data_IF_870994273908
#
_entry.id   IF_870994273908
#
_cell.length_a   1.000
_cell.length_b   1.000
_cell.length_c   1.000
_cell.angle_alpha   90.00
_cell.angle_beta   90.00
_cell.angle_gamma   90.00
#
_symmetry.space_group_name_H-M   'P 1'
#
loop_
_entity.id
_entity.type
_entity.pdbx_description
1 polymer ?
#
# COMPACT_ATOMS: atom_id res chain seq x y z
N UNK A 1 -29.43 -40.97 55.40
CA UNK A 1 -28.03 -40.38 55.97
C UNK A 1 -27.27 -39.76 55.02
N UNK A 2 -26.85 -38.73 54.28
CA UNK A 2 -25.50 -38.09 53.37
C UNK A 2 -24.55 -38.06 54.37
N UNK A 3 -23.38 -38.97 54.13
CA UNK A 3 -22.41 -38.95 55.21
C UNK A 3 -21.56 -37.16 55.32
N UNK A 4 -21.80 -36.78 56.08
CA UNK A 4 -20.92 -35.83 56.48
C UNK A 4 -19.28 -35.48 56.04
N UNK A 5 -18.65 -36.30 56.20
CA UNK A 5 -17.42 -37.08 55.17
C UNK A 5 -17.27 -36.88 53.82
N UNK A 6 -17.90 -37.36 53.14
CA UNK A 6 -17.89 -37.81 51.79
C UNK A 6 -18.41 -36.05 51.56
N UNK A 7 -19.33 -35.20 52.22
CA UNK A 7 -19.73 -33.63 51.51
C UNK A 7 -18.53 -33.09 52.00
N UNK A 8 -17.49 -33.28 52.35
CA UNK A 8 -16.79 -32.20 52.94
C UNK A 8 -15.43 -32.20 52.10
N UNK A 9 -15.36 -33.62 51.76
CA UNK A 9 -14.42 -34.24 50.35
C UNK A 9 -14.55 -33.40 49.44
N UNK A 10 -15.73 -34.21 48.90
CA UNK A 10 -16.39 -33.55 47.54
C UNK A 10 -16.43 -32.30 47.39
N UNK A 11 -16.54 -31.65 48.59
CA UNK A 11 -16.49 -29.93 48.45
C UNK A 11 -14.87 -29.48 48.57
N UNK A 12 -14.04 -29.99 49.40
CA UNK A 12 -12.59 -29.67 48.76
C UNK A 12 -12.26 -29.73 47.53
N UNK A 13 -12.89 -30.93 46.65
CA UNK A 13 -11.89 -31.39 45.42
C UNK A 13 -12.77 -29.88 44.58
N UNK A 14 -13.79 -29.81 44.79
CA UNK A 14 -14.20 -28.66 44.12
C UNK A 14 -13.83 -27.43 43.87
N UNK A 15 -13.37 -26.96 45.24
CA UNK A 15 -12.85 -25.87 45.45
C UNK A 15 -11.41 -25.84 44.55
N UNK A 16 -10.37 -26.81 44.76
CA UNK A 16 -9.13 -26.91 43.98
C UNK A 16 -9.47 -26.59 42.55
N UNK A 17 -10.37 -27.72 42.54
CA UNK A 17 -10.61 -27.64 40.78
C UNK A 17 -11.11 -26.20 40.33
N UNK A 18 -11.70 -25.37 40.67
CA UNK A 18 -11.79 -23.62 40.24
C UNK A 18 -10.76 -23.21 40.78
N UNK A 19 -9.50 -23.27 41.46
CA UNK A 19 -8.42 -22.36 41.11
C UNK A 19 -7.45 -22.57 40.40
N UNK A 20 -7.30 -24.06 39.58
CA UNK A 20 -6.67 -24.10 38.52
C UNK A 20 -7.46 -23.81 37.10
N UNK A 21 -8.35 -23.20 37.24
CA UNK A 21 -8.75 -22.33 36.04
C UNK A 21 -7.93 -21.25 35.58
N UNK A 22 -6.59 -21.63 33.97
CA UNK A 22 -5.79 -20.59 33.72
C UNK A 22 -6.76 -19.34 33.75
N UNK A 23 -5.81 -18.44 34.80
CA UNK A 23 -6.32 -17.02 34.50
C UNK A 23 -5.72 -16.54 32.87
N UNK A 24 -6.58 -16.89 31.98
CA UNK A 24 -6.50 -16.53 30.44
C UNK A 24 -6.45 -15.04 30.69
N UNK A 25 -5.30 -14.55 31.08
CA UNK A 25 -4.91 -13.47 30.64
C UNK A 25 -5.24 -12.74 29.44
N UNK A 26 -6.62 -12.59 29.44
CA UNK A 26 -7.07 -11.68 28.41
C UNK A 26 -5.99 -10.34 28.45
N UNK A 27 -4.99 -10.31 28.19
CA UNK A 27 -4.36 -9.20 28.13
C UNK A 27 -5.49 -8.15 27.64
N UNK A 28 -5.93 -7.18 27.66
CA UNK A 28 -6.05 -6.33 26.79
C UNK A 28 -4.94 -5.89 25.86
N UNK A 29 -5.29 -6.22 24.07
CA UNK A 29 -4.37 -6.12 23.44
C UNK A 29 -4.33 -4.69 23.42
N UNK A 30 -3.09 -3.89 23.91
CA UNK A 30 -3.09 -2.47 23.57
C UNK A 30 -3.27 -2.20 22.41
N UNK A 31 -4.10 -0.96 22.23
CA UNK A 31 -4.18 0.00 21.26
C UNK A 31 -2.88 0.16 20.19
N UNK A 32 -2.64 -0.55 19.47
CA UNK A 32 -1.71 -0.10 18.14
C UNK A 32 -1.91 0.77 17.63
N UNK A 33 -0.99 1.81 17.42
CA UNK A 33 -1.01 3.08 16.47
C UNK A 33 -0.20 2.49 15.65
N UNK A 34 -1.08 2.89 14.17
CA UNK A 34 -0.17 2.63 12.68
C UNK A 34 -0.44 4.10 12.24
N UNK A 35 0.78 4.44 11.99
CA UNK A 35 1.19 5.86 11.17
C UNK A 35 1.38 5.52 9.66
N UNK A 36 0.07 6.10 8.73
CA UNK A 36 0.45 5.72 6.95
C UNK A 36 0.66 6.96 6.79
N UNK A 37 2.07 7.14 6.07
CA UNK A 37 2.39 8.12 5.62
C UNK A 37 2.44 7.69 3.36
N UNK A 38 1.70 8.68 3.09
CA UNK A 38 1.30 8.59 1.12
C UNK A 38 2.42 9.65 0.87
N UNK A 39 2.46 9.50 -0.26
CA UNK A 39 2.32 10.84 -1.51
C UNK A 39 2.27 10.07 -2.80
N UNK A 40 1.85 10.62 -3.70
CA UNK A 40 1.41 10.49 -4.78
C UNK A 40 1.63 11.27 -6.09
N UNK A 41 1.37 11.26 -7.30
CA UNK A 41 1.84 12.05 -8.19
C UNK A 41 3.67 12.76 -7.97
N UNK A 42 4.27 12.59 -7.54
CA UNK A 42 5.59 13.21 -7.41
C UNK A 42 6.10 13.93 -8.80
N UNK A 43 5.51 13.22 -9.67
CA UNK A 43 5.84 14.27 -11.19
C UNK A 43 7.41 14.53 -11.29
N UNK A 44 8.36 13.71 -10.85
CA UNK A 44 9.63 14.17 -11.07
C UNK A 44 10.25 14.76 -10.44
N UNK A 45 9.28 15.84 -9.05
CA UNK A 45 9.62 17.03 -8.53
C UNK A 45 10.50 16.85 -7.36
N UNK A 46 11.89 16.24 -7.62
CA UNK A 46 13.19 16.46 -6.52
C UNK A 46 13.25 17.58 -5.97
N UNK A 47 13.10 18.59 -6.30
CA UNK A 47 13.31 20.05 -5.93
C UNK A 47 11.90 20.84 -5.88
N UNK A 48 11.71 21.44 -5.09
CA UNK A 48 10.76 22.40 -4.67
C UNK A 48 10.50 23.43 -6.11
N UNK A 49 9.28 23.66 -6.22
CA UNK A 49 8.39 24.38 -6.99
C UNK A 49 9.40 25.93 -7.53
N UNK A 50 9.54 25.96 -8.07
CA UNK A 50 10.05 27.07 -8.82
C UNK A 50 9.67 28.47 -8.88
N UNK A 51 7.92 27.90 -9.65
CA UNK A 51 6.50 29.18 -9.61
C UNK A 51 5.63 28.42 -9.86
N UNK A 52 4.65 29.33 -9.88
CA UNK A 52 3.60 29.13 -9.50
C UNK A 52 2.64 29.10 -8.22
N UNK A 53 1.53 28.82 -7.98
CA UNK A 53 1.18 28.71 -6.44
C UNK A 53 2.31 28.01 -5.73
N UNK A 54 2.84 26.88 -6.18
CA UNK A 54 3.31 26.06 -4.66
C UNK A 54 4.64 26.70 -4.55
N UNK A 55 5.14 27.69 -5.17
CA UNK A 55 6.62 28.26 -5.44
C UNK A 55 6.96 28.05 -4.03
N UNK A 56 8.59 27.46 -3.55
CA UNK A 56 9.19 26.90 -2.34
C UNK A 56 8.62 25.76 -1.85
N UNK A 57 7.28 24.97 -2.23
CA UNK A 57 6.58 24.14 -1.41
C UNK A 57 7.36 22.81 -2.20
N UNK A 58 6.87 21.57 -1.43
CA UNK A 58 7.73 20.57 -2.42
C UNK A 58 8.97 20.07 -2.21
N UNK A 59 9.58 19.42 -2.96
CA UNK A 59 11.40 19.03 -3.17
C UNK A 59 11.47 17.87 -2.16
N UNK A 60 12.41 16.28 -2.44
CA UNK A 60 12.25 14.96 -1.92
C UNK A 60 13.20 15.64 -0.21
N UNK A 61 14.06 16.60 -0.46
CA UNK A 61 14.97 17.03 0.88
C UNK A 61 14.01 17.89 1.84
N UNK A 62 13.06 17.87 1.47
CA UNK A 62 12.29 18.88 3.04
C UNK A 62 11.15 17.51 2.88
N UNK A 63 10.63 16.62 2.03
CA UNK A 63 9.95 15.01 2.45
C UNK A 63 10.79 14.46 3.30
N UNK A 64 12.38 14.00 3.07
CA UNK A 64 12.99 13.86 3.52
C UNK A 64 12.73 14.13 5.04
N UNK A 65 13.15 15.17 5.78
CA UNK A 65 12.77 15.75 6.81
C UNK A 65 11.71 15.56 8.08
N UNK A 66 10.54 15.86 7.18
CA UNK A 66 9.12 15.12 7.82
C UNK A 66 9.09 13.63 8.39
N UNK A 67 9.42 13.01 7.56
CA UNK A 67 9.44 11.44 7.06
C UNK A 67 10.37 11.43 8.76
N UNK A 68 11.44 11.65 8.68
CA UNK A 68 12.39 11.92 9.17
C UNK A 68 12.34 11.91 11.06
N UNK A 69 11.91 12.88 10.58
CA UNK A 69 10.79 14.03 12.21
C UNK A 69 9.37 13.05 12.59
N UNK A 70 8.89 12.62 12.12
CA UNK A 70 7.62 11.41 12.10
C UNK A 70 8.33 10.02 12.52
N UNK A 71 9.19 9.08 11.63
CA UNK A 71 9.84 8.13 12.41
C UNK A 71 10.91 7.84 13.44
N UNK A 72 11.02 9.08 13.91
CA UNK A 72 12.05 9.12 15.37
C UNK A 72 10.33 9.55 16.31
N UNK A 73 9.22 9.46 16.25
CA UNK A 73 8.14 9.99 16.81
C UNK A 73 7.45 9.15 17.12
N UNK A 74 6.95 8.29 16.09
CA UNK A 74 6.17 7.27 15.48
C UNK A 74 6.70 5.82 16.04
N UNK A 75 6.52 4.50 16.70
CA UNK A 75 7.09 3.10 16.15
C UNK A 75 6.73 2.63 15.04
N UNK A 76 5.29 2.81 14.52
CA UNK A 76 4.52 1.78 13.76
C UNK A 76 4.37 2.64 12.11
N UNK A 77 5.31 3.21 11.66
CA UNK A 77 5.33 3.81 10.31
C UNK A 77 5.85 3.01 9.09
N UNK A 78 4.48 2.93 8.30
CA UNK A 78 4.37 2.68 6.90
C UNK A 78 4.79 3.98 6.36
N UNK A 79 4.99 3.92 4.99
CA UNK A 79 5.21 4.63 3.44
C UNK A 79 5.04 4.32 2.57
N UNK A 80 3.95 5.25 1.95
CA UNK A 80 3.56 4.20 0.49
C UNK A 80 3.38 5.61 -0.55
N UNK A 81 3.56 5.20 -1.69
CA UNK A 81 3.06 5.94 -3.08
C UNK A 81 2.11 5.23 -3.89
N UNK A 82 1.52 6.71 -4.27
CA UNK A 82 -0.11 6.09 -5.33
C UNK A 82 0.45 5.68 -6.74
N UNK A 83 1.55 6.37 -7.51
CA UNK A 83 1.89 6.39 -8.68
C UNK A 83 2.37 7.75 -9.00
N UNK A 84 2.69 7.45 -10.47
CA UNK A 84 2.99 8.59 -10.78
C UNK A 84 4.38 9.00 -10.25
N UNK A 85 5.41 8.34 -10.04
CA UNK A 85 6.28 9.33 -9.20
C UNK A 85 7.30 9.47 -10.99
N UNK A 86 7.25 9.01 -12.23
CA UNK A 86 7.76 9.71 -13.51
C UNK A 86 7.24 10.95 -14.11
N UNK A 87 7.92 11.48 -15.05
CA UNK A 87 7.61 12.66 -15.94
C UNK A 87 7.41 13.97 -15.29
N UNK A 88 7.41 14.92 -15.68
CA UNK A 88 7.22 16.35 -15.07
C UNK A 88 8.31 17.49 -14.66
N UNK A 89 9.95 16.91 -14.88
CA UNK A 89 10.79 17.79 -15.03
C UNK A 89 11.81 17.12 -15.53
N UNK A 90 13.10 18.11 -15.86
CA UNK A 90 14.12 17.48 -16.47
C UNK A 90 15.08 16.59 -16.32
N UNK A 91 14.56 16.20 -14.61
CA UNK A 91 15.65 15.09 -14.05
C UNK A 91 14.97 14.06 -14.47
N UNK A 92 13.72 13.85 -15.32
CA UNK A 92 13.05 12.39 -15.49
C UNK A 92 13.70 12.39 -16.98
N UNK A 93 14.21 13.04 -18.03
CA UNK A 93 13.90 13.28 -19.25
C UNK A 93 15.62 13.07 -19.37
N UNK A 94 16.62 13.48 -18.53
CA UNK A 94 17.70 13.23 -18.29
C UNK A 94 18.13 11.52 -17.70
N UNK A 95 17.56 11.42 -16.65
CA UNK A 95 17.90 10.20 -15.90
C UNK A 95 16.68 9.05 -16.03
N UNK A 96 16.01 9.28 -16.78
CA UNK A 96 14.90 8.14 -17.18
C UNK A 96 14.17 7.58 -16.04
N UNK A 97 14.20 7.86 -15.14
CA UNK A 97 13.74 7.54 -13.52
C UNK A 97 14.60 6.79 -12.21
N UNK A 98 16.02 7.50 -12.72
CA UNK A 98 16.99 6.92 -11.36
C UNK A 98 17.23 7.58 -10.71
N UNK A 99 17.21 8.66 -10.67
CA UNK A 99 17.08 9.46 -9.22
C UNK A 99 15.64 9.37 -8.39
N UNK A 100 14.86 9.66 -8.99
CA UNK A 100 13.50 9.14 -8.26
C UNK A 100 13.36 8.30 -7.45
N UNK A 101 14.27 7.20 -8.13
CA UNK A 101 13.87 5.23 -7.30
C UNK A 101 15.08 5.34 -6.32
N UNK A 102 16.03 5.90 -6.59
CA UNK A 102 17.07 6.19 -5.94
C UNK A 102 16.53 6.99 -4.55
N UNK A 103 16.11 8.33 -4.82
CA UNK A 103 15.63 8.65 -3.32
C UNK A 103 14.60 8.36 -2.59
N UNK A 104 13.58 7.70 -3.49
CA UNK A 104 12.57 7.20 -2.80
C UNK A 104 13.17 5.47 -1.21
N UNK A 105 13.88 4.95 -2.47
CA UNK A 105 14.65 3.68 -2.12
C UNK A 105 15.46 4.30 -0.38
N UNK A 106 16.14 5.83 -0.66
CA UNK A 106 16.74 6.34 0.74
C UNK A 106 16.03 6.88 1.52
N UNK A 107 14.67 7.44 1.45
CA UNK A 107 13.51 7.20 1.78
C UNK A 107 13.01 6.43 2.90
N UNK A 108 13.36 5.00 2.42
CA UNK A 108 12.62 3.86 2.62
C UNK A 108 11.40 3.67 2.25
N UNK A 109 10.76 4.40 1.17
CA UNK A 109 9.62 3.32 0.85
C UNK A 109 8.76 1.90 1.10
N UNK A 110 7.86 1.68 1.41
CA UNK A 110 7.64 0.24 1.74
C UNK A 110 6.82 -0.17 1.17
N UNK A 111 6.51 0.50 -0.08
CA UNK A 111 5.56 -0.03 -1.26
C UNK A 111 5.03 1.27 -1.99
N UNK A 112 5.14 1.21 -3.27
CA UNK A 112 4.15 2.28 -4.45
C UNK A 112 3.50 0.96 -5.20
N UNK A 113 2.24 1.94 -6.18
CA UNK A 113 1.95 1.39 -6.98
C UNK A 113 2.58 1.81 -8.40
N UNK A 114 1.66 1.73 -9.19
CA UNK A 114 1.85 2.49 -10.74
C UNK A 114 0.98 3.29 -11.57
N UNK A 115 1.08 4.35 -11.60
CA UNK A 115 0.28 5.64 -12.59
C UNK A 115 0.55 5.45 -13.74
N UNK A 116 -0.06 6.20 -14.97
CA UNK A 116 0.12 6.09 -16.41
C UNK A 116 1.41 6.44 -16.72
N UNK A 117 2.29 8.05 -16.05
CA UNK A 117 3.55 8.22 -16.39
C UNK A 117 4.39 7.51 -15.87
N UNK A 118 4.58 6.54 -15.45
CA UNK A 118 5.32 5.30 -15.02
C UNK A 118 5.47 4.46 -16.12
N UNK A 119 5.01 4.53 -17.17
CA UNK A 119 5.41 4.00 -18.73
C UNK A 119 5.39 5.18 -19.45
N UNK A 120 5.86 6.29 -19.25
CA UNK A 120 6.71 7.04 -20.22
C UNK A 120 7.97 6.80 -20.95
N UNK A 121 8.99 6.55 -20.28
CA UNK A 121 9.78 5.70 -20.59
C UNK A 121 9.81 3.89 -21.71
N UNK A 122 8.33 3.78 -21.70
CA UNK A 122 7.98 2.45 -22.11
C UNK A 122 8.57 0.98 -21.17
N UNK A 123 8.00 0.11 -21.17
CA UNK A 123 8.22 -0.98 -20.22
C UNK A 123 9.63 -1.25 -20.41
N UNK A 124 10.87 -1.05 -21.24
CA UNK A 124 12.32 -1.02 -21.29
C UNK A 124 12.59 -0.09 -20.37
N UNK A 125 12.34 1.39 -20.40
CA UNK A 125 12.82 2.37 -19.52
C UNK A 125 12.06 1.88 -18.20
N UNK A 126 10.72 1.43 -17.78
CA UNK A 126 10.80 1.01 -16.51
C UNK A 126 11.87 0.30 -15.83
N UNK A 127 11.55 -1.04 -16.53
CA UNK A 127 12.34 -2.34 -16.24
C UNK A 127 13.65 -2.08 -16.31
N UNK A 128 14.84 -1.13 -16.47
CA UNK A 128 16.10 -0.40 -16.21
C UNK A 128 16.12 0.26 -15.34
N UNK A 129 15.20 1.09 -14.36
CA UNK A 129 15.31 1.50 -13.30
C UNK A 129 14.25 0.87 -12.50
N UNK A 130 14.08 -0.41 -12.26
CA UNK A 130 13.38 -1.14 -11.43
C UNK A 130 14.47 -1.60 -10.22
N UNK A 131 15.89 -1.70 -10.90
CA UNK A 131 16.89 -2.39 -9.45
C UNK A 131 17.15 -1.43 -8.79
N UNK A 132 16.63 0.05 -9.43
CA UNK A 132 17.27 1.10 -8.05
C UNK A 132 15.97 1.45 -7.18
N UNK A 133 14.87 0.61 -6.78
CA UNK A 133 13.89 0.91 -6.13
C UNK A 133 13.74 -0.70 -5.56
N UNK A 134 14.43 -0.25 -4.27
CA UNK A 134 14.33 -1.15 -2.69
C UNK A 134 13.30 -1.24 -2.19
N UNK A 135 12.16 -1.23 -2.56
CA UNK A 135 10.44 -1.33 -2.42
C UNK A 135 10.13 -2.07 -4.08
N UNK A 136 8.68 -3.25 -3.18
CA UNK A 136 7.92 -3.53 -4.30
C UNK A 136 7.35 -2.54 -4.46
N UNK A 137 7.10 -2.68 -5.72
CA UNK A 137 5.64 -2.36 -6.56
C UNK A 137 4.44 -3.23 -6.36
N UNK A 138 3.47 -2.85 -6.20
CA UNK A 138 2.32 -3.53 -6.00
C UNK A 138 1.82 -3.28 -7.16
N UNK A 139 0.76 -3.60 -7.85
CA UNK A 139 -0.24 -4.10 -9.01
C UNK A 139 -1.00 -4.94 -9.31
N UNK A 140 -2.12 -5.31 -9.06
CA UNK A 140 -3.08 -6.16 -8.95
C UNK A 140 -3.79 -6.29 -10.89
N UNK A 141 -4.15 -5.40 -11.35
CA UNK A 141 -4.66 -4.79 -12.29
C UNK A 141 -4.57 -4.65 -13.48
N UNK A 142 -3.17 -5.40 -13.46
CA UNK A 142 -1.69 -4.93 -14.63
C UNK A 142 -1.50 -6.07 -15.01
N UNK A 143 -1.83 -7.22 -15.89
CA UNK A 143 -1.50 -8.36 -16.09
C UNK A 143 -0.47 -8.26 -17.06
N UNK A 144 0.94 -8.14 -16.58
CA UNK A 144 2.53 -8.42 -17.51
C UNK A 144 3.11 -9.63 -18.09
N UNK A 145 2.64 -10.73 -18.03
CA UNK A 145 2.77 -11.97 -18.38
C UNK A 145 3.18 -11.98 -19.66
N UNK A 146 2.62 -11.47 -20.60
CA UNK A 146 2.93 -11.16 -22.10
C UNK A 146 4.05 -10.33 -22.31
N UNK A 147 4.83 -9.48 -21.61
CA UNK A 147 5.97 -8.47 -21.39
C UNK A 147 6.98 -8.88 -20.94
N UNK A 148 7.89 -8.00 -20.82
CA UNK A 148 9.09 -7.70 -20.32
C UNK A 148 9.29 -7.90 -19.14
N UNK A 149 8.12 -7.74 -18.46
CA UNK A 149 7.90 -6.96 -17.32
C UNK A 149 7.54 -8.30 -16.53
N UNK A 150 7.31 -9.36 -17.00
CA UNK A 150 6.78 -10.44 -16.37
C UNK A 150 7.04 -11.00 -15.40
N UNK A 151 6.64 -11.05 -13.94
CA UNK A 151 6.83 -11.72 -12.52
C UNK A 151 7.80 -10.22 -11.84
N UNK A 152 7.54 -8.96 -12.69
CA UNK A 152 8.37 -8.02 -11.83
C UNK A 152 7.79 -7.58 -10.86
N UNK A 153 6.80 -7.43 -10.90
CA UNK A 153 5.57 -6.74 -9.76
C UNK A 153 4.55 -8.06 -8.78
N UNK A 154 4.35 -7.50 -7.52
CA UNK A 154 3.34 -8.45 -7.03
C UNK A 154 2.11 -7.86 -6.77
N UNK A 155 1.03 -8.14 -6.83
CA UNK A 155 -0.66 -7.84 -6.31
C UNK A 155 -0.77 -7.37 -5.17
N UNK A 156 0.04 -7.93 -4.16
CA UNK A 156 -0.08 -7.52 -2.71
C UNK A 156 1.15 -7.95 -2.15
N UNK A 157 0.84 -7.17 -0.63
CA UNK A 157 2.14 -7.70 0.64
C UNK A 157 1.48 -7.31 2.01
N UNK A 158 1.68 -8.50 1.99
CA UNK A 158 1.69 -8.12 3.96
C UNK A 158 2.67 -7.46 4.53
N UNK A 159 2.31 -6.35 5.47
CA UNK A 159 3.44 -5.80 6.77
C UNK A 159 2.47 -6.16 7.66
N UNK A 160 3.91 -6.61 8.69
CA UNK A 160 3.90 -6.83 9.81
C UNK A 160 4.05 -5.68 10.70
N UNK A 161 3.51 -5.07 12.02
CA UNK A 161 3.75 -4.03 12.88
C UNK A 161 2.98 -4.27 14.03
N UNK A 162 4.01 -4.34 14.97
CA UNK A 162 3.39 -5.29 16.19
C UNK A 162 2.90 -6.47 15.90
N UNK A 163 1.32 -6.72 16.70
CA UNK A 163 0.28 -7.85 16.44
C UNK A 163 -0.06 -7.48 15.16
N UNK A 164 -0.43 -6.39 14.17
CA UNK A 164 -1.50 -6.15 13.50
C UNK A 164 -1.10 -6.36 12.16
N UNK A 165 -1.80 -6.90 11.12
CA UNK A 165 -1.32 -7.48 9.75
C UNK A 165 -2.01 -6.31 8.72
N UNK A 166 -0.91 -5.89 8.02
CA UNK A 166 -1.67 -4.78 6.86
C UNK A 166 -1.36 -5.07 5.73
N UNK A 167 -2.66 -5.56 5.31
CA UNK A 167 -2.44 -6.67 3.58
C UNK A 167 -2.57 -4.88 2.72
N UNK A 168 -2.05 -4.88 1.90
CA UNK A 168 -1.82 -3.88 0.48
C UNK A 168 -1.81 -4.23 -0.57
N UNK A 169 -2.25 -4.07 -1.86
CA UNK A 169 -2.51 -4.17 -3.26
C UNK A 169 -2.46 -2.85 -3.57
N UNK A 170 -1.99 -2.94 -4.85
CA UNK A 170 -2.13 -1.97 -5.95
C UNK A 170 -3.41 -1.70 -7.26
N UNK A 171 -3.48 -0.41 -7.79
CA UNK A 171 -4.64 -0.70 -8.30
C UNK A 171 -4.42 0.76 -9.21
N UNK A 172 -3.81 0.38 -10.53
CA UNK A 172 -3.48 1.54 -11.84
C UNK A 172 -4.73 1.91 -12.67
N UNK A 173 -4.94 2.21 -13.76
CA UNK A 173 -5.50 2.69 -14.35
C UNK A 173 -5.79 2.91 -15.88
N UNK A 174 -7.01 2.96 -16.58
CA UNK A 174 -6.97 2.25 -17.60
C UNK A 174 -6.17 3.35 -18.65
N UNK A 175 -4.75 2.26 -19.54
CA UNK A 175 -3.65 2.97 -19.56
C UNK A 175 -4.10 3.35 -21.40
N UNK A 176 -5.43 3.02 -21.55
CA UNK A 176 -5.83 3.22 -23.23
C UNK A 176 -6.55 4.58 -23.24
N UNK A 177 -5.80 5.49 -24.23
CA UNK A 177 -6.35 6.94 -24.71
C UNK A 177 -4.76 7.49 -23.64
N UNK A 178 -4.97 7.28 -22.58
CA UNK A 178 -3.68 7.71 -21.76
C UNK A 178 -2.26 7.76 -21.78
N UNK A 179 -1.84 6.47 -22.06
CA UNK A 179 -0.43 6.14 -22.71
C UNK A 179 -0.50 5.77 -24.19
N UNK A 180 0.69 5.32 -25.06
CA UNK A 180 0.74 5.36 -26.34
C UNK A 180 1.03 3.51 -26.32
N UNK A 181 0.10 3.09 -27.00
CA UNK A 181 -0.24 1.44 -27.17
C UNK A 181 1.74 0.87 -27.28
N UNK A 182 2.43 1.23 -27.64
CA UNK A 182 3.66 0.94 -28.05
C UNK A 182 4.49 1.01 -26.80
N UNK A 183 4.14 2.43 -25.63
CA UNK A 183 4.92 2.36 -24.43
C UNK A 183 4.55 1.16 -23.22
N UNK A 184 3.10 0.81 -23.14
CA UNK A 184 2.49 -0.34 -22.06
C UNK A 184 2.79 -1.76 -22.96
N UNK A 185 2.69 -1.58 -24.05
CA UNK A 185 2.97 -3.10 -25.15
C UNK A 185 1.78 -4.34 -24.87
N UNK A 186 2.00 -5.27 -24.75
CA UNK A 186 0.57 -6.28 -24.04
C UNK A 186 0.79 -6.51 -22.88
N UNK A 187 0.84 -5.38 -21.88
CA UNK A 187 -0.12 -5.44 -20.22
C UNK A 187 -1.50 -5.31 -21.06
N UNK A 188 -2.30 -6.35 -19.95
CA UNK A 188 -3.31 -6.15 -20.09
C UNK A 188 -4.18 -5.35 -18.64
N UNK A 189 -5.12 -4.92 -19.22
CA UNK A 189 -5.65 -4.05 -18.30
C UNK A 189 -7.00 -5.25 -17.49
N UNK A 190 -7.10 -5.18 -16.12
CA UNK A 190 -8.21 -5.71 -15.04
C UNK A 190 -9.27 -5.16 -14.98
N UNK A 191 -10.97 -4.88 -15.04
CA UNK A 191 -11.38 -5.24 -14.30
C UNK A 191 -11.14 -4.28 -12.64
N UNK A 192 -10.93 -2.99 -12.62
CA UNK A 192 -10.46 -2.70 -11.37
C UNK A 192 -11.11 -3.02 -9.86
N UNK A 193 -12.53 -3.24 -9.78
CA UNK A 193 -13.70 -3.05 -9.29
C UNK A 193 -13.57 -4.73 -8.79
N UNK A 194 -13.45 -5.46 -10.01
CA UNK A 194 -13.71 -6.86 -9.18
C UNK A 194 -11.90 -7.76 -9.14
N UNK A 195 -11.26 -7.04 -9.62
CA UNK A 195 -9.46 -7.13 -9.50
C UNK A 195 -9.49 -6.78 -7.82
N UNK A 196 -10.08 -5.32 -7.46
CA UNK A 196 -10.00 -5.24 -6.23
C UNK A 196 -10.88 -5.79 -5.22
N UNK A 197 -12.17 -6.26 -5.25
CA UNK A 197 -13.01 -7.29 -4.50
C UNK A 197 -11.75 -8.63 -4.16
N UNK A 198 -11.40 -9.30 -5.05
CA UNK A 198 -10.79 -10.40 -5.10
C UNK A 198 -9.64 -10.06 -4.09
N UNK A 199 -8.79 -9.09 -4.43
CA UNK A 199 -7.29 -9.18 -3.74
C UNK A 199 -8.11 -8.43 -1.83
N UNK A 200 -8.98 -7.75 -1.95
CA UNK A 200 -9.09 -7.00 -0.43
C UNK A 200 -9.83 -8.62 0.22
N UNK A 201 -10.58 -9.23 -0.59
CA UNK A 201 -10.79 -10.62 0.54
C UNK A 201 -10.04 -11.47 0.59
N UNK A 202 -9.32 -12.04 -0.37
CA UNK A 202 -8.10 -12.76 -0.21
C UNK A 202 -7.06 -12.16 1.05
N UNK A 203 -7.04 -10.60 1.11
CA UNK A 203 -6.01 -10.50 2.20
C UNK A 203 -6.90 -10.37 3.65
N UNK A 204 -8.41 -9.99 4.04
CA UNK A 204 -9.20 -10.69 4.73
C UNK A 204 -9.15 -12.27 4.97
N UNK A 205 -9.05 -13.14 4.11
CA UNK A 205 -9.03 -14.40 4.49
C UNK A 205 -7.50 -14.74 4.86
N UNK A 206 -6.20 -14.26 4.98
CA UNK A 206 -5.15 -14.67 5.50
C UNK A 206 -4.96 -13.54 6.81
N UNK A 207 -6.13 -13.64 6.82
CA UNK A 207 -6.39 -12.44 8.74
C UNK A 207 -5.44 -11.18 8.78
N UNK A 208 -5.85 -10.21 7.80
CA UNK A 208 -5.07 -9.01 7.68
C UNK A 208 -6.38 -8.64 8.82
N UNK A 209 -5.74 -7.22 9.49
CA UNK A 209 -6.35 -6.64 10.01
C UNK A 209 -7.13 -4.95 9.54
N UNK A 210 -6.09 -4.99 8.89
CA UNK A 210 -6.02 -3.66 7.52
C UNK A 210 -5.82 -4.15 6.48
N UNK A 211 -6.93 -3.19 5.28
CA UNK A 211 -6.33 -3.05 3.71
C UNK A 211 -6.62 -2.14 3.26
N UNK A 212 -5.37 -1.79 2.64
CA UNK A 212 -4.82 -1.06 2.15
C UNK A 212 -5.15 -1.14 0.46
N UNK A 213 -5.63 -0.40 -0.16
CA UNK A 213 -5.84 0.26 -1.69
C UNK A 213 -4.22 1.05 -2.24
N UNK A 214 -4.05 0.69 -2.62
CA UNK A 214 -2.74 1.75 -3.59
C UNK A 214 -3.58 2.53 -4.92
N UNK A 215 -4.44 3.27 -4.83
CA UNK A 215 -5.41 3.16 -6.01
C UNK A 215 -4.21 4.43 -6.82
N UNK A 216 -4.47 4.33 -8.08
CA UNK A 216 -3.90 5.37 -9.24
C UNK A 216 -5.37 5.57 -10.48
N UNK A 217 -6.85 5.06 -9.82
CA UNK A 217 -7.83 5.65 -10.52
C UNK A 217 -8.26 7.31 -10.78
N UNK A 218 -7.82 8.17 -9.91
CA UNK A 218 -7.92 9.42 -10.23
C UNK A 218 -9.63 9.17 -8.52
N UNK A 219 -9.59 10.51 -8.48
CA UNK A 219 -10.69 10.47 -6.92
C UNK A 219 -11.94 10.48 -7.42
N UNK A 220 -11.88 11.27 -8.66
CA UNK A 220 -13.66 11.45 -8.90
C UNK A 220 -13.55 12.07 -10.81
N UNK A 221 -14.00 11.80 -11.40
CA UNK A 221 -14.53 12.35 -13.01
C UNK A 221 -16.15 12.60 -13.07
N UNK A 222 -16.24 13.18 -14.07
CA UNK A 222 -17.81 13.60 -14.50
C UNK A 222 -18.20 12.64 -15.35
N UNK A 223 -17.26 11.20 -15.84
CA UNK A 223 -18.24 10.41 -16.67
C UNK A 223 -17.94 9.23 -16.02
N UNK A 224 -18.58 8.11 -16.67
CA UNK A 224 -18.84 6.62 -16.24
C UNK A 224 -17.21 5.83 -15.55
N UNK A 225 -16.12 6.79 -15.96
CA UNK A 225 -14.52 6.18 -15.35
C UNK A 225 -14.74 5.62 -14.11
N UNK A 226 -13.87 4.46 -13.93
CA UNK A 226 -13.99 3.95 -12.39
C UNK A 226 -13.00 5.16 -12.08
N UNK A 227 -13.07 6.16 -10.48
CA UNK A 227 -12.90 6.72 -9.90
C UNK A 227 -12.64 5.43 -8.23
N UNK A 228 -11.66 6.18 -7.25
CA UNK A 228 -11.67 5.93 -6.12
C UNK A 228 -12.77 6.16 -5.21
N UNK A 229 -13.82 7.32 -5.84
CA UNK A 229 -15.04 6.92 -5.25
C UNK A 229 -16.04 6.00 -5.34
N UNK A 230 -15.89 5.65 -6.43
CA UNK A 230 -16.52 4.79 -7.17
C UNK A 230 -16.16 3.84 -7.11
N UNK A 231 -15.09 3.12 -6.77
CA UNK A 231 -14.41 2.14 -6.28
C UNK A 231 -14.52 1.75 -4.81
N UNK A 232 -14.85 2.66 -3.91
CA UNK A 232 -14.99 2.43 -2.23
C UNK A 232 -16.12 2.27 -2.26
N UNK A 233 -17.33 3.40 -2.92
CA UNK A 233 -19.03 2.57 -3.17
C UNK A 233 -19.20 0.90 -3.47
N UNK A 234 -18.69 0.64 -4.36
CA UNK A 234 -18.50 -0.81 -4.84
C UNK A 234 -17.59 -1.87 -4.31
N UNK A 235 -16.88 -1.78 -3.48
CA UNK A 235 -15.37 -2.64 -3.07
C UNK A 235 -15.94 -3.25 -1.54
N UNK A 236 -15.92 -4.25 -1.62
CA UNK A 236 -15.81 -4.70 0.20
C UNK A 236 -14.46 -4.94 0.60
N UNK A 237 -14.51 -4.77 2.32
CA UNK A 237 -13.42 -5.48 2.46
C UNK A 237 -12.03 -4.40 2.61
N UNK A 238 -11.96 -3.36 2.01
CA UNK A 238 -11.15 -2.15 1.66
C UNK A 238 -11.17 -1.18 2.97
N UNK A 239 -10.38 -0.75 3.48
CA UNK A 239 -10.35 0.30 5.06
C UNK A 239 -10.11 1.35 4.39
N UNK A 240 -9.17 1.42 3.76
CA UNK A 240 -8.49 2.72 3.48
C UNK A 240 -7.81 2.93 1.90
N UNK A 241 -8.69 3.95 1.24
CA UNK A 241 -7.63 3.86 -0.62
C UNK A 241 -7.06 5.30 -0.53
N UNK A 242 -5.82 4.92 -0.82
CA UNK A 242 -4.68 6.07 -1.09
C UNK A 242 -4.75 6.13 -2.50
N UNK A 243 -5.27 7.04 -2.99
CA UNK A 243 -5.21 7.86 -4.11
C UNK A 243 -4.10 8.43 -4.68
N UNK A 244 -4.10 8.43 -6.06
CA UNK A 244 -3.55 9.53 -7.36
C UNK A 244 -3.99 9.23 -8.07
N UNK A 245 -3.59 10.18 -8.95
CA UNK A 245 -3.98 10.79 -10.59
C UNK A 245 -5.03 12.06 -10.16
#
# INVERSE_FOLDING_TARGET
MKNRREFIKKSSLAILATTLSPQLTFGSKKDVKITILHTNDMHSHIEPFKTGRNKGLGGMAKRATIIKKIRNKEKNVLLFDAGDIFQGTPYFNYYGGEIEFKLMSKLKYDAATLGNHDFDNGLEGLKKQLPNANFPFLTANYDFSETILKNKFAPYKIFKRDHIKIGVFGIGIDLENLVPKKLYGKTKYLDPIKTSNKYAKKLKDLNCDLVVCLSHLGYKYNNDKVSDTVLAQKSQNIDIIIGGH
#
